data_IF_774432483690
#
_entry.id   IF_774432483690
#
_cell.length_a   1.000
_cell.length_b   1.000
_cell.length_c   1.000
_cell.angle_alpha   90.00
_cell.angle_beta   90.00
_cell.angle_gamma   90.00
#
_symmetry.space_group_name_H-M   'P 1'
#
loop_
_entity.id
_entity.type
_entity.pdbx_description
1 polymer ?
#
# COMPACT_ATOMS: atom_id res chain seq x y z
N UNK A 1 13.32 15.08 -9.57
CA UNK A 1 11.90 14.75 -8.22
C UNK A 1 10.63 15.38 -8.72
N UNK A 2 10.06 15.38 -9.14
CA UNK A 2 8.37 15.61 -9.28
C UNK A 2 7.64 15.13 -8.02
N UNK A 3 6.72 16.19 -7.14
CA UNK A 3 5.77 15.38 -6.33
C UNK A 3 4.37 14.60 -7.01
N UNK A 4 4.08 13.71 -6.59
CA UNK A 4 3.14 12.48 -7.13
C UNK A 4 1.87 12.26 -6.48
N UNK A 5 2.12 12.24 -4.67
CA UNK A 5 1.09 11.97 -3.80
C UNK A 5 1.05 12.81 -2.20
N UNK A 6 0.02 12.60 -2.13
CA UNK A 6 0.11 13.52 -0.76
C UNK A 6 -0.53 12.54 0.44
N UNK A 7 0.16 11.64 1.66
CA UNK A 7 -0.80 10.75 2.40
C UNK A 7 -0.64 11.03 3.69
N UNK A 8 -1.43 11.16 4.43
CA UNK A 8 -1.73 11.66 6.13
C UNK A 8 -0.91 10.23 6.56
N UNK A 9 0.01 10.77 7.62
CA UNK A 9 0.75 9.82 8.50
C UNK A 9 1.08 10.05 9.85
N UNK A 10 0.78 9.72 10.82
CA UNK A 10 1.26 9.90 12.32
C UNK A 10 1.39 11.58 12.65
N UNK A 11 -0.26 12.41 12.29
CA UNK A 11 -0.14 13.33 12.71
C UNK A 11 0.45 14.76 11.60
N UNK A 12 1.33 13.97 10.44
CA UNK A 12 2.12 14.83 9.44
C UNK A 12 1.15 14.49 7.81
N UNK A 13 2.04 15.69 7.49
CA UNK A 13 1.29 14.92 6.08
C UNK A 13 2.73 14.64 4.94
N UNK A 14 3.11 13.60 4.67
CA UNK A 14 3.89 13.05 3.43
C UNK A 14 3.81 13.34 2.15
N UNK A 15 4.74 13.82 1.61
CA UNK A 15 4.67 13.77 0.10
C UNK A 15 5.62 13.17 -0.58
N UNK A 16 4.84 12.42 -1.30
CA UNK A 16 5.88 11.30 -2.46
C UNK A 16 5.80 11.94 -3.49
N UNK A 17 7.80 11.81 -4.05
CA UNK A 17 7.60 11.78 -5.16
C UNK A 17 8.13 10.45 -5.63
N UNK A 18 8.84 10.44 -6.96
CA UNK A 18 9.37 9.39 -7.72
C UNK A 18 10.92 8.71 -7.13
N UNK A 19 11.40 9.66 -6.05
CA UNK A 19 12.72 9.57 -5.90
C UNK A 19 12.63 9.81 -4.69
N UNK A 20 12.14 10.69 -3.45
CA UNK A 20 12.02 10.65 -2.25
C UNK A 20 10.87 11.06 -1.95
N UNK A 21 11.11 10.98 -0.28
CA UNK A 21 9.58 11.53 0.66
C UNK A 21 9.87 12.68 1.54
N UNK A 22 9.15 13.52 1.55
CA UNK A 22 8.87 14.83 2.20
C UNK A 22 8.00 14.78 3.05
N UNK A 23 8.41 14.97 4.50
CA UNK A 23 7.34 15.98 5.28
C UNK A 23 6.86 17.56 4.99
N UNK A 24 5.63 17.81 5.10
CA UNK A 24 5.08 19.26 5.02
C UNK A 24 5.13 19.20 6.59
N UNK A 25 5.57 20.51 6.75
CA UNK A 25 6.16 21.16 8.53
C UNK A 25 5.77 22.67 8.32
N UNK A 26 5.83 22.78 9.88
CA UNK A 26 5.53 24.28 9.52
C UNK A 26 6.21 24.83 11.18
N UNK A 27 7.05 25.95 11.57
CA UNK A 27 7.83 25.85 12.52
C UNK A 27 6.86 27.60 13.36
N UNK A 28 5.44 26.94 13.66
CA UNK A 28 4.66 28.13 14.34
C UNK A 28 3.02 27.45 13.41
N UNK A 29 2.33 28.91 12.92
CA UNK A 29 1.25 28.45 12.11
C UNK A 29 1.68 28.01 10.87
N UNK A 30 0.87 27.23 10.20
CA UNK A 30 1.05 26.61 8.36
C UNK A 30 0.76 27.94 7.76
N UNK A 31 1.95 28.56 6.98
CA UNK A 31 1.05 29.48 5.91
C UNK A 31 2.25 29.88 5.35
N UNK A 32 1.88 30.20 3.34
CA UNK A 32 2.85 30.57 2.63
C UNK A 32 4.02 30.87 2.89
N UNK A 33 4.17 31.33 3.75
CA UNK A 33 6.22 31.64 4.68
C UNK A 33 6.75 30.76 4.82
N UNK A 34 5.68 30.33 5.93
CA UNK A 34 6.50 29.63 6.64
C UNK A 34 6.30 27.82 6.76
N UNK A 35 5.83 27.23 5.43
CA UNK A 35 5.56 25.93 5.07
C UNK A 35 7.35 25.73 4.91
N UNK A 36 7.16 24.62 5.24
CA UNK A 36 9.17 24.02 5.03
C UNK A 36 8.75 22.37 4.30
N UNK A 37 9.55 21.95 3.32
CA UNK A 37 9.81 20.55 2.66
C UNK A 37 10.48 19.84 3.29
N UNK A 38 10.91 19.11 4.78
CA UNK A 38 11.81 18.07 5.06
C UNK A 38 11.95 16.86 4.49
N UNK A 39 13.09 16.79 3.96
CA UNK A 39 13.05 15.14 3.42
C UNK A 39 13.64 14.38 4.24
N UNK A 40 12.48 13.40 3.99
CA UNK A 40 12.57 12.39 5.39
C UNK A 40 13.32 11.17 4.82
N UNK A 41 13.38 10.55 3.48
CA UNK A 41 13.66 9.22 3.11
C UNK A 41 13.57 9.14 1.85
N UNK A 42 14.92 8.65 0.94
CA UNK A 42 15.13 8.42 -0.62
C UNK A 42 15.07 7.26 -0.76
N UNK A 43 14.04 6.71 -1.00
CA UNK A 43 13.35 5.38 -1.17
C UNK A 43 12.61 5.17 -2.98
N UNK A 44 13.42 4.58 -3.68
CA UNK A 44 12.37 4.32 -4.85
C UNK A 44 11.08 4.10 -5.07
N UNK A 45 10.30 4.36 -5.85
CA UNK A 45 8.75 4.64 -5.33
C UNK A 45 8.15 4.45 -7.10
N UNK A 46 6.85 3.54 -7.06
CA UNK A 46 6.60 3.40 -7.88
C UNK A 46 5.40 4.92 -8.26
N UNK A 47 5.47 5.63 -9.28
CA UNK A 47 4.37 6.40 -8.99
C UNK A 47 2.96 6.18 -9.75
N UNK A 48 2.85 4.62 -10.22
CA UNK A 48 1.73 3.75 -10.82
C UNK A 48 0.76 3.80 -9.90
N UNK A 49 0.84 3.18 -7.92
CA UNK A 49 0.01 3.11 -7.20
C UNK A 49 0.26 4.03 -5.81
N UNK A 50 -0.78 4.62 -5.73
CA UNK A 50 -0.86 5.47 -4.74
C UNK A 50 -0.36 4.54 -3.08
N UNK A 51 0.44 5.04 -2.68
CA UNK A 51 0.53 4.50 -1.35
C UNK A 51 -0.30 4.29 -0.01
N UNK A 52 -0.63 4.08 0.39
CA UNK A 52 -1.83 3.63 1.19
C UNK A 52 -1.50 3.44 2.59
N UNK A 53 -2.46 3.75 3.62
CA UNK A 53 -2.03 3.85 4.58
C UNK A 53 -3.11 2.57 5.38
N UNK A 54 -2.54 1.42 6.55
CA UNK A 54 -2.80 0.83 7.00
C UNK A 54 -2.77 0.87 8.34
N UNK A 55 -3.65 1.11 9.21
CA UNK A 55 -2.96 1.35 10.87
C UNK A 55 -2.05 2.21 10.97
N UNK A 56 -0.86 2.14 11.30
CA UNK A 56 0.31 2.85 11.76
C UNK A 56 1.66 2.80 10.17
N UNK A 57 0.86 2.45 9.55
CA UNK A 57 2.28 2.07 8.13
C UNK A 57 1.56 2.19 7.24
N UNK A 58 2.36 2.83 6.21
CA UNK A 58 2.20 2.91 4.89
C UNK A 58 2.59 2.07 3.60
N UNK A 59 1.76 1.09 2.83
CA UNK A 59 2.09 0.38 1.93
C UNK A 59 2.45 1.30 0.80
N UNK A 60 3.53 1.03 0.10
CA UNK A 60 4.23 1.13 -1.39
C UNK A 60 4.77 0.02 -2.38
N UNK A 61 5.01 0.33 -3.73
CA UNK A 61 5.23 -0.51 -4.46
C UNK A 61 6.80 0.34 -4.63
N UNK A 62 7.48 -0.96 -4.61
CA UNK A 62 9.36 -0.28 -5.42
C UNK A 62 9.49 -1.59 -6.86
N UNK A 63 9.44 -0.97 -7.75
CA UNK A 63 9.85 -1.89 -8.83
C UNK A 63 11.02 -1.99 -9.27
N UNK A 64 11.42 -3.76 -9.43
CA UNK A 64 12.56 -4.25 -9.82
C UNK A 64 13.00 -3.98 -10.88
N UNK A 65 13.82 -5.00 -11.60
CA UNK A 65 13.80 -5.84 -12.74
C UNK A 65 12.32 -6.35 -13.49
N UNK A 66 12.09 -7.64 -12.88
CA UNK A 66 10.84 -8.38 -13.25
C UNK A 66 9.56 -8.46 -12.22
N UNK A 67 9.75 -7.95 -11.01
CA UNK A 67 9.22 -8.24 -10.29
C UNK A 67 8.70 -6.81 -8.97
N UNK A 68 8.37 -6.88 -8.30
CA UNK A 68 7.87 -5.47 -7.57
C UNK A 68 8.02 -5.59 -6.09
N UNK A 69 8.83 -5.28 -4.88
CA UNK A 69 8.79 -5.21 -3.68
C UNK A 69 7.33 -4.17 -3.49
N UNK A 70 7.02 -5.37 -2.30
CA UNK A 70 5.83 -4.21 -1.38
C UNK A 70 6.97 -3.47 -0.05
N UNK A 71 6.73 -2.30 -0.17
CA UNK A 71 7.39 -1.88 1.29
C UNK A 71 6.63 -1.06 2.28
N UNK A 72 6.54 -1.67 3.42
CA UNK A 72 6.18 -0.71 4.60
C UNK A 72 7.09 0.21 5.05
N UNK A 73 6.54 1.33 4.87
CA UNK A 73 6.56 2.63 5.47
C UNK A 73 6.53 2.98 6.87
N UNK A 74 7.19 3.13 7.83
CA UNK A 74 6.68 2.85 9.11
C UNK A 74 7.61 4.09 10.56
N UNK A 75 7.39 4.79 11.42
CA UNK A 75 7.92 5.84 12.22
C UNK A 75 7.99 4.52 13.45
N UNK A 76 9.67 4.53 13.61
CA UNK A 76 10.70 4.15 14.56
C UNK A 76 9.66 4.05 16.28
N UNK A 77 9.61 3.08 17.02
CA UNK A 77 8.78 3.45 17.86
C UNK A 77 9.76 4.56 19.28
N UNK A 78 10.88 4.19 19.31
CA UNK A 78 11.73 5.12 20.41
C UNK A 78 11.73 6.68 20.01
N UNK A 79 11.42 6.78 18.29
CA UNK A 79 11.90 7.78 17.84
C UNK A 79 10.52 8.05 16.78
N UNK A 80 9.73 8.78 16.88
CA UNK A 80 8.23 8.81 16.00
C UNK A 80 9.12 9.69 15.11
N UNK A 81 10.17 11.11 14.70
CA UNK A 81 10.24 11.84 13.88
C UNK A 81 11.28 10.68 13.08
N UNK A 82 11.63 9.66 13.82
CA UNK A 82 13.04 8.73 12.54
C UNK A 82 11.83 7.91 11.93
N UNK A 83 11.93 7.48 10.50
CA UNK A 83 10.99 7.09 10.02
C UNK A 83 12.16 6.28 8.74
N UNK A 84 11.16 4.70 8.54
CA UNK A 84 12.33 3.80 8.41
C UNK A 84 10.97 3.10 6.82
N UNK A 85 12.02 2.46 5.88
CA UNK A 85 11.12 1.16 5.41
C UNK A 85 11.68 -0.06 5.26
N UNK A 86 10.82 -1.10 5.57
CA UNK A 86 10.81 -2.60 5.35
C UNK A 86 10.50 -3.21 3.93
N UNK A 87 11.07 -4.24 3.81
CA UNK A 87 10.47 -5.13 2.61
C UNK A 87 9.65 -6.29 3.30
N UNK A 88 7.88 -6.01 3.04
CA UNK A 88 7.34 -6.97 3.18
C UNK A 88 7.36 -7.92 2.36
N UNK A 89 8.21 -7.96 1.11
CA UNK A 89 8.20 -9.27 0.24
C UNK A 89 9.80 -9.87 0.30
N UNK A 90 10.32 -9.36 1.23
CA UNK A 90 12.07 -9.56 1.44
C UNK A 90 11.94 -11.61 1.37
N UNK A 91 10.87 -12.35 1.93
CA UNK A 91 10.80 -13.75 1.95
C UNK A 91 10.37 -14.14 0.82
N UNK A 92 9.61 -13.52 -0.17
CA UNK A 92 8.98 -14.00 -1.65
C UNK A 92 8.93 -12.66 -2.70
N UNK A 93 10.38 -12.47 -2.98
CA UNK A 93 11.17 -11.60 -3.97
C UNK A 93 10.03 -11.88 -5.47
N UNK A 94 10.05 -13.25 -5.81
CA UNK A 94 9.60 -13.20 -7.36
C UNK A 94 7.97 -13.40 -7.09
N UNK A 95 7.46 -13.29 -6.47
CA UNK A 95 6.07 -13.41 -5.92
C UNK A 95 4.96 -12.03 -6.82
N UNK A 96 5.25 -11.28 -6.60
CA UNK A 96 4.66 -9.74 -7.09
C UNK A 96 4.98 -9.43 -8.41
N UNK A 97 4.64 -9.85 -9.49
CA UNK A 97 4.79 -9.28 -10.83
C UNK A 97 4.94 -7.58 -11.08
N UNK A 98 5.76 -7.26 -12.24
CA UNK A 98 5.47 -5.74 -12.20
C UNK A 98 4.35 -5.05 -12.75
N UNK A 99 4.27 -3.96 -12.74
CA UNK A 99 3.10 -3.07 -13.50
C UNK A 99 1.82 -2.80 -12.18
N UNK A 100 2.24 -3.24 -10.74
CA UNK A 100 1.50 -2.28 -9.55
C UNK A 100 0.53 -1.22 -9.68
N UNK A 101 -0.47 -1.30 -10.03
CA UNK A 101 -1.67 0.09 -9.87
C UNK A 101 -2.75 0.45 -8.85
N UNK A 102 -2.53 -0.73 -8.12
CA UNK A 102 -3.61 -0.01 -6.89
C UNK A 102 -3.13 -0.96 -5.73
N UNK A 103 -3.07 -0.49 -4.58
CA UNK A 103 -2.46 -1.31 -3.47
C UNK A 103 -3.97 -0.63 -2.39
N UNK A 104 -4.73 -1.27 -1.96
CA UNK A 104 -6.01 -1.28 -0.71
C UNK A 104 -5.34 -2.28 0.46
N UNK A 105 -6.67 -2.20 1.30
CA UNK A 105 -6.81 -3.02 2.77
C UNK A 105 -7.14 -2.51 3.64
N UNK A 106 -7.51 -3.35 4.80
CA UNK A 106 -8.09 -3.76 6.09
C UNK A 106 -7.09 -3.28 6.69
N UNK A 107 -7.68 -2.19 7.92
CA UNK A 107 -6.83 -2.48 9.24
C UNK A 107 -7.51 -2.83 10.27
N UNK A 108 -9.09 -3.32 9.71
CA UNK A 108 -10.10 -4.12 10.50
C UNK A 108 -9.84 -5.20 10.30
N UNK A 109 -9.39 -5.84 9.39
CA UNK A 109 -9.16 -7.45 8.73
C UNK A 109 -7.55 -7.51 8.70
N UNK A 110 -6.87 -6.86 9.17
CA UNK A 110 -5.17 -6.40 8.76
C UNK A 110 -4.88 -7.09 8.19
N UNK A 111 -5.04 -6.62 6.53
CA UNK A 111 -4.27 -6.96 5.25
C UNK A 111 -4.04 -5.83 4.27
N UNK A 112 -2.93 -6.08 3.67
CA UNK A 112 -3.00 -5.03 2.10
C UNK A 112 -3.30 -6.17 1.62
N UNK A 113 -4.12 -5.57 0.32
CA UNK A 113 -4.17 -5.92 -1.06
C UNK A 113 -3.38 -5.49 -2.58
N UNK A 114 -2.64 -5.73 -3.26
CA UNK A 114 -2.34 -5.73 -4.44
C UNK A 114 -2.56 -6.26 -5.77
N UNK A 115 -2.89 -5.06 -6.73
CA UNK A 115 -3.01 -5.43 -7.93
C UNK A 115 -2.34 -5.20 -9.04
N UNK A 116 -1.84 -5.82 -9.55
CA UNK A 116 -0.38 -5.77 -10.89
C UNK A 116 -1.10 -5.82 -12.37
N UNK A 117 -0.57 -5.00 -13.48
CA UNK A 117 -0.72 -6.14 -14.65
C UNK A 117 0.26 -7.03 -15.23
N UNK A 118 0.74 -7.31 -14.46
CA UNK A 118 1.61 -8.44 -14.66
C UNK A 118 1.06 -9.62 -14.70
N UNK A 119 -0.26 -9.76 -13.50
CA UNK A 119 -1.07 -10.59 -13.14
C UNK A 119 -1.98 -10.38 -12.64
N UNK A 120 -3.38 -10.05 -13.95
CA UNK A 120 -4.48 -9.10 -13.69
C UNK A 120 -5.35 -9.73 -13.53
N UNK A 121 -5.64 -11.02 -13.20
CA UNK A 121 -6.84 -11.74 -12.28
C UNK A 121 -6.63 -12.43 -11.40
N UNK A 122 -5.54 -11.58 -11.15
CA UNK A 122 -4.88 -11.98 -9.16
C UNK A 122 -5.23 -10.97 -8.64
N UNK A 123 -5.50 -10.97 -7.64
CA UNK A 123 -5.57 -9.89 -6.22
C UNK A 123 -4.42 -11.23 -4.88
N UNK A 124 -3.32 -10.14 -4.99
CA UNK A 124 -2.41 -10.65 -4.06
C UNK A 124 -2.60 -9.77 -3.01
N UNK A 125 -2.45 -11.14 -1.65
CA UNK A 125 -3.24 -10.57 -0.29
C UNK A 125 -1.68 -10.65 0.94
N UNK A 126 -1.72 -9.68 1.37
CA UNK A 126 -0.69 -9.72 2.34
C UNK A 126 -1.53 -9.23 3.72
N UNK A 127 -1.43 -10.67 4.25
CA UNK A 127 -1.96 -10.76 5.25
C UNK A 127 -0.83 -10.83 6.66
N UNK A 128 -1.62 -9.85 7.54
CA UNK A 128 -0.52 -9.22 8.92
C UNK A 128 -1.43 -9.74 10.18
N UNK A 129 0.03 -9.78 11.09
CA UNK A 129 -0.68 -9.73 12.51
C UNK A 129 0.52 -9.13 13.24
N UNK A 130 0.03 -7.97 14.16
CA UNK A 130 0.56 -7.51 15.21
C UNK A 130 0.18 -7.71 16.83
N UNK A 131 1.46 -8.07 17.65
CA UNK A 131 0.82 -8.68 18.72
C UNK A 131 2.01 -8.46 19.66
N UNK A 132 1.90 -7.68 20.76
CA UNK A 132 2.88 -6.66 21.94
C UNK A 132 3.59 -6.26 20.58
N UNK A 133 3.05 -4.96 19.85
CA UNK A 133 4.61 -4.28 18.80
C UNK A 133 5.07 -4.76 18.43
N UNK A 134 5.29 -6.56 17.89
CA UNK A 134 6.13 -7.10 17.55
C UNK A 134 5.20 -7.85 16.21
N UNK A 135 5.75 -7.67 15.17
CA UNK A 135 5.01 -8.38 13.60
C UNK A 135 4.84 -9.87 14.60
N UNK A 136 3.80 -10.77 13.97
CA UNK A 136 3.88 -12.31 14.53
C UNK A 136 3.23 -12.96 13.31
N UNK A 137 2.86 -12.14 12.32
CA UNK A 137 2.61 -13.09 11.10
C UNK A 137 3.06 -11.86 9.89
N UNK A 138 3.42 -12.74 8.65
CA UNK A 138 3.88 -12.05 7.26
C UNK A 138 3.74 -13.36 6.42
N UNK A 139 2.30 -12.77 6.04
CA UNK A 139 1.78 -14.13 5.31
C UNK A 139 1.35 -13.27 3.78
N UNK A 140 1.94 -14.22 2.89
CA UNK A 140 1.34 -13.66 1.17
C UNK A 140 0.77 -14.59 0.63
N UNK A 141 -0.70 -14.14 0.21
CA UNK A 141 -1.60 -15.61 -0.87
C UNK A 141 -2.26 -14.91 -1.85
N UNK A 142 -2.32 -15.64 -2.89
CA UNK A 142 -3.16 -14.66 -4.15
C UNK A 142 -4.81 -15.11 -4.45
N UNK A 143 -5.65 -14.64 -4.48
CA UNK A 143 -6.95 -15.10 -5.17
C UNK A 143 -6.27 -14.82 -6.59
N UNK A 144 -7.42 -15.94 -7.42
CA UNK A 144 -7.12 -16.05 -8.55
C UNK A 144 -8.84 -15.95 -8.91
N UNK A 145 -9.26 -14.96 -10.24
CA UNK A 145 -10.29 -15.24 -10.63
C UNK A 145 -10.49 -15.79 -12.20
N UNK A 146 -9.64 -16.79 -12.44
CA UNK A 146 -9.28 -17.80 -13.70
C UNK A 146 -8.92 -16.89 -15.06
N UNK A 147 -8.69 -17.55 -15.84
CA UNK A 147 -8.23 -16.98 -17.00
C UNK A 147 -9.64 -15.95 -18.05
N UNK A 148 -9.08 -14.78 -18.23
CA UNK A 148 -9.87 -14.19 -19.19
C UNK A 148 -10.28 -13.07 -17.89
N UNK A 149 -10.17 -13.02 -16.74
CA UNK A 149 -10.52 -12.11 -15.77
C UNK A 149 -9.85 -11.13 -15.38
N UNK A 150 -10.11 -9.96 -15.37
CA UNK A 150 -9.17 -8.55 -15.28
C UNK A 150 -9.62 -8.14 -14.01
N UNK A 151 -9.15 -8.05 -12.98
CA UNK A 151 -9.68 -6.89 -11.31
C UNK A 151 -9.03 -5.64 -11.84
N UNK A 152 -9.75 -5.07 -11.22
CA UNK A 152 -9.90 -3.58 -12.28
C UNK A 152 -9.62 -2.92 -11.06
N UNK A 153 -10.63 -2.96 -9.86
CA UNK A 153 -10.35 -2.64 -8.50
C UNK A 153 -10.77 -2.99 -7.43
N UNK A 154 -10.18 -2.97 -6.20
CA UNK A 154 -10.18 -3.90 -4.79
C UNK A 154 -10.02 -3.10 -4.04
N UNK A 155 -11.18 -2.43 -3.38
CA UNK A 155 -11.30 -1.79 -2.16
C UNK A 155 -12.13 -1.70 -0.64
N UNK A 156 -11.62 -1.57 0.17
CA UNK A 156 -12.17 -2.23 1.70
C UNK A 156 -13.14 -0.90 2.32
N UNK A 157 -14.42 -1.64 2.46
CA UNK A 157 -15.32 -0.53 3.26
C UNK A 157 -15.72 -1.10 4.35
N UNK A 158 -15.75 -0.93 5.71
CA UNK A 158 -15.48 -1.36 6.50
C UNK A 158 -15.24 -2.96 6.63
N UNK A 159 -15.64 -3.82 6.88
CA UNK A 159 -15.50 -5.93 7.13
C UNK A 159 -15.60 -5.92 5.52
N UNK A 160 -16.26 -5.53 4.22
CA UNK A 160 -16.41 -5.69 3.35
C UNK A 160 -15.30 -5.41 2.05
N UNK A 161 -15.01 -6.18 1.17
CA UNK A 161 -14.15 -5.85 0.08
C UNK A 161 -14.66 -6.03 -1.46
N UNK A 162 -15.07 -4.91 -1.98
CA UNK A 162 -15.64 -4.39 -2.72
C UNK A 162 -14.64 -4.53 -4.01
N UNK A 163 -14.66 -5.36 -5.50
CA UNK A 163 -14.21 -6.11 -5.73
C UNK A 163 -14.74 -5.41 -7.47
N UNK A 164 -14.10 -4.58 -8.48
CA UNK A 164 -14.60 -4.62 -9.36
C UNK A 164 -14.10 -5.28 -10.65
N UNK A 165 -14.15 -6.00 -11.41
CA UNK A 165 -13.71 -7.21 -12.71
C UNK A 165 -15.03 -7.05 -14.07
N UNK A 166 -13.61 -7.30 -14.84
CA UNK A 166 -14.11 -7.37 -16.33
C UNK A 166 -13.35 -8.82 -16.73
N UNK A 167 -14.37 -9.34 -18.26
CA UNK A 167 -13.62 -10.05 -18.93
C UNK A 167 -14.21 -9.72 -20.16
N UNK A 168 -13.78 -10.58 -21.63
CA UNK A 168 -14.32 -10.22 -22.63
C UNK A 168 -15.91 -9.74 -22.85
N UNK A 169 -16.63 -9.92 -22.09
CA UNK A 169 -17.97 -9.94 -22.49
C UNK A 169 -18.92 -8.94 -21.19
N UNK A 170 -18.35 -9.25 -20.24
CA UNK A 170 -18.83 -8.77 -18.80
C UNK A 170 -18.02 -7.63 -17.74
N UNK A 171 -18.81 -6.71 -17.13
CA UNK A 171 -18.31 -6.16 -16.21
C UNK A 171 -18.98 -6.05 -14.99
N UNK A 172 -18.85 -6.39 -14.07
CA UNK A 172 -19.45 -6.78 -12.46
C UNK A 172 -18.75 -6.32 -11.45
N UNK A 173 -19.57 -5.90 -10.55
CA UNK A 173 -19.23 -5.91 -9.22
C UNK A 173 -19.30 -7.11 -8.32
N UNK A 174 -17.97 -7.74 -7.03
CA UNK A 174 -18.49 -8.63 -6.13
C UNK A 174 -18.22 -8.12 -5.37
N UNK A 175 -18.79 -8.57 -4.07
CA UNK A 175 -18.54 -8.10 -2.86
C UNK A 175 -18.17 -9.52 -1.74
N UNK A 176 -17.19 -9.38 -1.17
CA UNK A 176 -16.03 -10.34 -0.21
C UNK A 176 -16.51 -9.75 1.29
N UNK A 177 -17.60 -10.13 2.29
CA UNK A 177 -17.67 -9.84 3.64
C UNK A 177 -16.86 -10.90 4.46
N UNK A 178 -16.19 -10.47 4.96
CA UNK A 178 -15.25 -11.15 5.99
C UNK A 178 -15.78 -11.22 7.68
N UNK A 179 -16.64 -10.94 7.64
CA UNK A 179 -17.94 -10.95 8.72
C UNK A 179 -17.85 -12.45 8.88
N UNK A 180 -17.52 -13.44 10.36
CA UNK A 180 -18.65 -14.80 10.15
C UNK A 180 -19.70 -14.59 10.55
N UNK A 181 -20.59 -15.66 9.35
CA UNK A 181 -21.46 -15.94 9.33
C UNK A 181 -22.14 -16.37 10.83
N UNK A 182 -23.27 -15.52 11.35
CA UNK A 182 -23.75 -15.54 12.91
C UNK A 182 -24.78 -17.12 12.81
#
# INVERSE_FOLDING_TARGET
SVLKYAVSFAEELLLWSDEAQFVLSANGVLSAKTAQLDLTTQFDVSDRARPYGIGRNIYYASPRSSFTSIMRYYAVQDVSSVKNAEDMTAHVPNYVPNGVYSINGSGTENFACVLTKGAPSKVFIYKFLYMDENIRQQSWSHWDFGDGVEVMAANCINSTMYLLMRNAYNVWIAAVDFKKDS
#
